data_IF_788169943287
#
_entry.id   IF_788169943287
#
_cell.length_a   1.000
_cell.length_b   1.000
_cell.length_c   1.000
_cell.angle_alpha   90.00
_cell.angle_beta   90.00
_cell.angle_gamma   90.00
#
_symmetry.space_group_name_H-M   'P 1'
#
loop_
_entity.id
_entity.type
_entity.pdbx_description
1 polymer ?
#
# COMPACT_ATOMS: atom_id res chain seq x y z
N UNK A 1 5.27 -6.23 13.04
CA UNK A 1 6.43 -7.21 12.34
C UNK A 1 7.52 -8.04 12.79
N UNK A 2 7.57 -9.16 12.75
CA UNK A 2 8.96 -9.83 13.16
C UNK A 2 10.13 -10.08 12.28
N UNK A 3 11.57 -9.29 12.47
CA UNK A 3 12.26 -9.56 11.66
C UNK A 3 13.42 -10.63 12.51
N UNK A 4 13.77 -11.32 11.54
CA UNK A 4 14.94 -12.82 12.06
C UNK A 4 14.34 -13.21 13.35
N UNK A 5 12.86 -13.71 13.96
CA UNK A 5 12.11 -14.39 14.51
C UNK A 5 12.79 -13.79 15.87
N UNK A 6 13.60 -12.89 16.25
CA UNK A 6 13.91 -12.40 17.93
C UNK A 6 13.31 -10.56 17.96
N UNK A 7 13.17 -10.52 16.36
CA UNK A 7 12.82 -8.65 16.48
C UNK A 7 11.63 -7.94 16.24
N UNK A 8 10.86 -7.29 16.53
CA UNK A 8 9.65 -6.76 16.45
C UNK A 8 9.97 -4.61 16.24
N UNK A 9 9.25 -4.65 14.55
CA UNK A 9 9.50 -3.47 14.14
C UNK A 9 8.25 -2.90 13.81
N UNK A 10 8.29 -1.62 14.71
CA UNK A 10 7.29 -0.71 14.82
C UNK A 10 7.34 0.88 14.70
N UNK A 11 6.46 1.59 14.08
CA UNK A 11 6.49 3.13 14.06
C UNK A 11 5.69 3.96 15.38
N UNK A 12 6.08 4.92 15.94
CA UNK A 12 5.63 5.43 16.92
C UNK A 12 4.82 7.10 16.46
N UNK A 13 4.32 7.00 17.51
CA UNK A 13 3.46 8.88 16.79
C UNK A 13 4.30 9.71 16.09
N UNK A 14 5.99 9.90 16.89
CA UNK A 14 6.78 10.82 16.70
C UNK A 14 7.18 10.38 15.18
N UNK A 15 6.89 9.73 14.57
CA UNK A 15 7.20 9.05 12.83
C UNK A 15 9.07 8.37 12.43
N UNK A 16 8.87 7.99 14.08
CA UNK A 16 10.32 7.00 13.97
C UNK A 16 9.84 5.59 14.06
N UNK A 17 10.68 4.81 13.21
CA UNK A 17 10.31 3.18 13.44
C UNK A 17 11.79 3.08 14.49
N UNK A 18 11.22 1.81 14.98
CA UNK A 18 11.86 1.28 15.94
C UNK A 18 12.17 -0.29 16.23
N UNK A 19 12.77 -0.64 16.72
CA UNK A 19 13.07 -2.42 16.60
C UNK A 19 13.45 -2.73 18.15
N UNK A 20 12.16 -3.86 18.46
CA UNK A 20 12.21 -4.13 19.92
C UNK A 20 12.79 -5.52 19.75
N UNK A 21 13.96 -6.35 20.69
CA UNK A 21 14.27 -7.49 21.10
C UNK A 21 12.79 -7.87 21.33
N UNK A 22 12.37 -9.45 20.55
CA UNK A 22 10.97 -10.17 20.81
C UNK A 22 10.66 -10.57 22.01
N UNK A 23 11.92 -10.88 23.18
CA UNK A 23 11.43 -11.25 24.16
C UNK A 23 11.53 -10.67 25.63
N UNK A 24 12.59 -9.53 25.17
CA UNK A 24 12.39 -8.59 26.36
C UNK A 24 11.66 -7.38 26.21
N UNK A 25 11.14 -6.70 24.92
CA UNK A 25 11.01 -5.77 24.81
C UNK A 25 11.37 -4.60 24.63
N UNK A 26 13.08 -4.89 24.64
CA UNK A 26 13.98 -3.80 25.09
C UNK A 26 13.93 -3.12 23.93
N UNK A 27 14.28 -1.71 23.49
CA UNK A 27 14.55 -0.95 21.91
C UNK A 27 15.96 -1.30 21.54
N UNK A 28 15.95 -2.23 20.86
CA UNK A 28 17.45 -1.96 20.13
C UNK A 28 18.04 -1.19 19.44
N UNK A 29 16.83 -0.68 19.01
CA UNK A 29 16.95 0.32 17.99
C UNK A 29 16.13 1.71 17.62
N UNK A 30 16.51 2.79 17.32
CA UNK A 30 15.50 4.02 16.87
C UNK A 30 15.89 4.53 15.69
N UNK A 31 15.20 5.11 14.72
CA UNK A 31 15.91 5.86 13.51
C UNK A 31 15.35 6.81 13.55
N UNK A 32 16.12 7.26 12.60
CA UNK A 32 15.36 9.29 12.45
C UNK A 32 13.99 9.44 11.71
N UNK A 33 13.73 10.54 12.13
CA UNK A 33 12.70 10.60 11.74
C UNK A 33 11.67 10.27 10.41
N UNK A 34 10.67 9.26 10.09
CA UNK A 34 10.23 9.23 8.51
C UNK A 34 9.92 10.30 7.90
N UNK A 35 9.14 11.15 8.15
CA UNK A 35 8.62 12.51 7.58
C UNK A 35 8.21 13.19 9.07
N UNK A 36 8.01 14.09 8.65
CA UNK A 36 6.89 15.27 9.52
C UNK A 36 5.76 14.56 9.87
N UNK A 37 5.34 14.81 11.08
CA UNK A 37 3.68 14.80 12.27
C UNK A 37 3.05 15.84 12.03
N UNK A 38 1.69 15.61 12.02
CA UNK A 38 0.75 16.87 12.36
C UNK A 38 -0.78 16.42 12.21
N UNK A 39 -1.58 17.68 12.10
CA UNK A 39 -3.31 17.63 12.84
C UNK A 39 -3.44 16.27 14.07
N UNK A 40 -4.68 16.35 14.07
CA UNK A 40 -5.28 15.42 15.35
C UNK A 40 -5.23 13.78 15.34
N UNK A 41 -4.32 13.61 14.32
CA UNK A 41 -4.01 11.94 14.38
C UNK A 41 -2.64 12.00 13.62
N UNK A 42 -1.12 12.56 14.58
CA UNK A 42 -0.26 12.52 14.62
C UNK A 42 0.75 11.06 14.45
N UNK A 43 1.69 11.20 13.38
CA UNK A 43 2.90 9.62 12.96
C UNK A 43 2.30 9.03 11.91
N UNK A 44 3.44 8.19 11.78
CA UNK A 44 3.31 7.20 10.49
C UNK A 44 2.00 5.99 11.16
N UNK A 45 1.38 5.06 10.31
CA UNK A 45 0.17 4.97 10.62
C UNK A 45 0.66 3.60 9.61
N UNK A 46 1.26 3.28 8.80
CA UNK A 46 1.70 2.43 7.53
C UNK A 46 2.29 1.17 9.14
N UNK A 47 1.91 -0.12 8.50
CA UNK A 47 2.96 -1.19 9.20
C UNK A 47 4.30 -1.25 8.05
N UNK A 48 5.89 -1.02 8.50
CA UNK A 48 6.57 -0.86 8.21
C UNK A 48 6.89 -2.26 7.34
N UNK A 49 7.56 -2.70 6.28
CA UNK A 49 7.53 -3.85 5.74
C UNK A 49 8.91 -4.33 5.57
N UNK A 50 9.08 -5.35 5.89
CA UNK A 50 10.84 -5.94 5.98
C UNK A 50 11.30 -6.83 4.48
N UNK A 51 12.29 -6.73 4.16
CA UNK A 51 12.40 -7.84 3.04
C UNK A 51 13.85 -8.00 2.86
N UNK A 52 14.56 -9.11 3.79
CA UNK A 52 16.08 -9.14 3.81
C UNK A 52 16.27 -8.36 4.57
N UNK A 53 17.54 -7.71 4.52
CA UNK A 53 18.28 -6.74 5.35
C UNK A 53 17.90 -5.29 5.03
N UNK A 54 16.60 -4.88 4.26
CA UNK A 54 15.99 -3.93 4.40
C UNK A 54 14.56 -3.75 4.79
N UNK A 55 14.27 -2.46 5.47
CA UNK A 55 12.74 -2.10 5.48
C UNK A 55 12.59 -0.83 5.09
N UNK A 56 11.29 -1.29 5.02
CA UNK A 56 10.01 0.46 4.54
C UNK A 56 9.54 1.00 5.12
N UNK A 57 9.21 1.98 5.55
CA UNK A 57 8.55 3.19 5.78
C UNK A 57 7.55 3.95 5.64
N UNK A 58 6.44 4.22 4.93
CA UNK A 58 5.55 5.87 4.87
C UNK A 58 5.37 6.53 6.10
N UNK A 59 5.54 7.49 5.88
CA UNK A 59 5.23 8.85 6.52
C UNK A 59 3.90 9.30 6.42
N UNK A 60 3.45 10.16 7.18
CA UNK A 60 2.10 10.77 7.27
C UNK A 60 2.13 11.50 6.05
N UNK A 61 2.48 12.31 5.80
CA UNK A 61 2.90 13.26 4.53
C UNK A 61 3.36 13.08 3.47
N UNK A 62 3.60 11.76 3.21
CA UNK A 62 4.23 11.10 1.38
C UNK A 62 5.84 10.61 2.00
N UNK A 63 6.50 10.87 3.08
CA UNK A 63 8.14 10.42 3.01
C UNK A 63 8.45 9.15 3.09
N UNK A 64 8.74 8.19 2.01
CA UNK A 64 9.00 6.73 1.98
C UNK A 64 10.37 6.91 2.24
N UNK A 65 10.38 6.09 2.90
CA UNK A 65 12.34 5.74 3.29
C UNK A 65 12.52 4.50 3.35
N UNK A 66 13.89 4.12 3.51
CA UNK A 66 14.20 2.73 3.13
C UNK A 66 15.55 2.61 4.73
N UNK A 67 14.92 1.66 5.26
CA UNK A 67 16.28 1.80 6.58
C UNK A 67 16.76 0.31 6.26
N UNK A 68 18.37 0.10 6.55
CA UNK A 68 18.77 -1.18 7.09
C UNK A 68 17.98 -1.44 8.69
N UNK A 69 17.61 -2.84 8.42
CA UNK A 69 16.97 -3.45 9.43
C UNK A 69 17.43 -3.86 10.77
N UNK A 70 19.20 -3.38 10.53
CA UNK A 70 19.88 -4.05 11.15
C UNK A 70 20.10 -3.35 12.40
N UNK A 71 20.20 -1.89 12.16
CA UNK A 71 20.60 -0.29 12.73
C UNK A 71 19.56 0.47 12.47
N UNK A 72 18.66 0.50 11.86
CA UNK A 72 17.38 1.67 11.32
C UNK A 72 18.42 2.81 10.78
N UNK A 73 19.68 3.03 10.22
CA UNK A 73 20.10 3.52 9.09
C UNK A 73 19.35 3.79 7.83
N UNK A 74 19.52 5.23 7.70
CA UNK A 74 18.62 5.31 6.52
C UNK A 74 19.50 4.99 5.08
N UNK A 75 19.08 4.31 3.88
CA UNK A 75 19.28 4.16 2.72
C UNK A 75 19.43 4.93 1.80
N UNK A 76 18.09 5.44 1.83
CA UNK A 76 17.09 6.51 0.89
C UNK A 76 15.94 6.78 1.42
N UNK A 77 15.58 8.13 0.60
CA UNK A 77 14.32 8.29 0.94
C UNK A 77 14.08 8.57 -0.52
N UNK A 78 12.39 8.86 -0.82
CA UNK A 78 11.57 9.63 -1.50
C UNK A 78 10.42 10.36 -0.98
N UNK A 79 9.70 11.08 -1.55
CA UNK A 79 8.34 12.18 -1.43
C UNK A 79 7.80 11.80 -2.36
N UNK A 80 6.40 11.26 -2.17
CA UNK A 80 5.70 10.54 -2.41
C UNK A 80 4.67 11.80 -3.27
N UNK A 81 4.83 13.04 -2.79
CA UNK A 81 4.01 14.43 -3.20
C UNK A 81 5.01 15.05 -4.14
N UNK A 82 6.25 15.11 -3.75
CA UNK A 82 7.13 15.78 -4.63
C UNK A 82 7.43 15.50 -5.83
N UNK A 83 8.28 14.15 -5.60
CA UNK A 83 8.48 13.25 -6.86
C UNK A 83 8.16 12.83 -7.82
N UNK A 84 6.31 12.39 -7.14
CA UNK A 84 5.31 11.75 -8.12
C UNK A 84 4.21 12.01 -8.06
N UNK A 85 4.07 13.38 -7.59
CA UNK A 85 2.76 14.57 -7.80
C UNK A 85 2.02 13.89 -7.13
N UNK A 86 1.95 13.47 -6.01
CA UNK A 86 1.24 12.26 -4.97
C UNK A 86 0.00 13.43 -4.23
N UNK A 87 -1.21 12.67 -4.40
CA UNK A 87 -2.56 13.38 -3.68
C UNK A 87 -3.20 12.16 -2.90
N UNK A 88 -2.92 12.34 -1.59
CA UNK A 88 -3.46 11.54 -0.64
C UNK A 88 -5.04 11.91 -0.26
N UNK A 89 -5.46 11.31 0.47
CA UNK A 89 -7.01 11.29 0.81
C UNK A 89 -7.47 12.25 2.46
N UNK A 90 -7.68 12.56 2.97
CA UNK A 90 -8.29 13.54 4.09
C UNK A 90 -7.28 13.23 5.42
N UNK A 91 -7.17 11.82 5.55
CA UNK A 91 -6.10 11.82 6.82
C UNK A 91 -4.47 10.99 6.08
N UNK A 92 -4.10 11.89 5.41
CA UNK A 92 -2.93 11.88 4.48
C UNK A 92 -2.33 10.21 4.01
N UNK A 93 -1.23 9.22 3.98
CA UNK A 93 -0.90 8.44 3.95
C UNK A 93 -0.84 7.65 5.09
N UNK A 94 -1.67 6.32 4.83
CA UNK A 94 -1.50 5.13 5.77
C UNK A 94 -1.12 3.98 4.87
N UNK A 95 -0.98 3.72 4.15
CA UNK A 95 -1.05 2.38 3.22
C UNK A 95 0.58 2.06 3.88
N UNK A 96 0.61 0.21 4.24
CA UNK A 96 1.75 -0.74 4.51
C UNK A 96 2.61 -0.58 2.62
N UNK A 97 3.93 -0.47 2.41
CA UNK A 97 4.65 0.13 1.00
C UNK A 97 4.41 -1.62 0.67
N UNK A 98 3.89 -2.19 -0.54
CA UNK A 98 4.52 -3.54 -0.89
C UNK A 98 5.79 -3.72 -1.44
N UNK A 99 6.76 -4.87 -1.06
CA UNK A 99 7.58 -4.98 -1.99
C UNK A 99 7.31 -6.83 -2.17
N UNK A 100 8.04 -6.81 -3.59
CA UNK A 100 7.73 -7.59 -4.79
C UNK A 100 8.88 -7.55 -5.69
N UNK A 101 9.59 -8.69 -5.45
CA UNK A 101 10.76 -8.64 -7.19
C UNK A 101 11.58 -7.62 -7.01
N UNK A 102 12.33 -6.99 -5.90
CA UNK A 102 13.38 -6.29 -5.77
C UNK A 102 12.78 -4.60 -6.07
N UNK A 103 11.88 -4.66 -5.98
CA UNK A 103 10.88 -3.50 -6.28
C UNK A 103 9.70 -3.09 -4.72
N UNK A 104 9.61 -1.95 -4.20
CA UNK A 104 8.74 -1.23 -3.73
C UNK A 104 7.52 -0.78 -4.59
N UNK A 105 6.47 -0.96 -3.77
CA UNK A 105 5.15 -0.07 -4.66
C UNK A 105 4.34 0.72 -3.24
N UNK A 106 4.27 1.47 -4.29
CA UNK A 106 3.24 2.42 -3.12
C UNK A 106 2.03 3.37 -3.87
N UNK A 107 1.14 3.86 -3.43
CA UNK A 107 0.14 4.55 -3.78
C UNK A 107 0.39 6.53 -3.65
N UNK A 108 1.38 7.18 -4.80
CA UNK A 108 1.45 8.20 -4.54
C UNK A 108 -0.51 8.91 -4.37
N UNK A 109 -1.13 8.59 -5.94
CA UNK A 109 -2.41 8.54 -5.94
C UNK A 109 -2.01 10.43 -6.85
N UNK A 110 -2.99 10.68 -7.65
CA UNK A 110 -3.00 11.59 -8.61
C UNK A 110 -2.73 11.68 -10.18
N UNK A 111 -2.91 12.83 -10.82
CA UNK A 111 -2.29 12.67 -11.91
C UNK A 111 -1.35 12.14 -12.92
N UNK A 112 -0.41 12.12 -12.26
CA UNK A 112 0.28 11.98 -12.29
C UNK A 112 0.80 10.30 -13.26
N UNK A 113 -0.11 9.80 -12.16
CA UNK A 113 -0.30 8.28 -12.00
C UNK A 113 0.10 7.65 -10.97
N UNK A 114 -1.03 6.68 -10.63
CA UNK A 114 -1.64 6.88 -8.96
C UNK A 114 -0.43 5.91 -8.13
N UNK A 115 0.03 4.66 -8.81
CA UNK A 115 0.70 3.63 -8.10
C UNK A 115 2.25 3.70 -8.75
N UNK A 116 3.09 3.75 -7.74
CA UNK A 116 4.78 3.86 -8.25
C UNK A 116 5.40 2.48 -7.90
N UNK A 117 5.96 1.90 -8.54
CA UNK A 117 7.48 0.94 -8.50
C UNK A 117 8.62 1.70 -8.10
N UNK A 118 9.17 1.38 -7.03
CA UNK A 118 10.75 1.70 -6.99
C UNK A 118 11.71 0.73 -6.49
N UNK A 119 13.45 0.46 -7.22
CA UNK A 119 13.82 -0.22 -7.38
C UNK A 119 14.28 0.02 -5.59
N UNK A 120 13.56 -1.43 -4.76
CA UNK A 120 13.84 -1.69 -3.47
C UNK A 120 15.65 -1.15 -2.94
N UNK A 121 16.57 -1.32 -3.68
CA UNK A 121 17.73 -0.77 -3.43
C UNK A 121 18.39 0.61 -3.26
N UNK A 122 17.68 0.94 -4.14
CA UNK A 122 18.02 2.37 -4.58
C UNK A 122 17.10 3.29 -4.36
N UNK A 123 15.91 3.11 -4.32
CA UNK A 123 14.24 4.35 -4.62
C UNK A 123 14.10 4.76 -5.73
N UNK A 124 15.33 4.26 -6.77
CA UNK A 124 14.67 4.84 -8.09
C UNK A 124 13.88 4.32 -8.71
N UNK A 125 12.98 4.81 -9.93
CA UNK A 125 11.43 5.07 -10.61
C UNK A 125 11.84 4.21 -11.17
N UNK A 126 11.25 2.80 -10.98
CA UNK A 126 11.10 1.88 -12.20
C UNK A 126 9.71 2.05 -13.09
N UNK A 127 8.45 2.42 -12.96
CA UNK A 127 7.46 2.73 -13.50
C UNK A 127 6.52 3.49 -12.74
N UNK A 128 6.00 4.32 -13.03
CA UNK A 128 4.60 4.96 -12.39
C UNK A 128 3.37 4.76 -13.45
N UNK A 129 2.17 4.06 -12.80
CA UNK A 129 1.00 4.17 -13.71
C UNK A 129 0.79 5.16 -14.09
N UNK A 130 0.44 5.44 -15.66
CA UNK A 130 -0.16 6.16 -16.44
C UNK A 130 -1.42 6.75 -16.80
N UNK A 131 -2.41 5.60 -16.71
CA UNK A 131 -3.57 5.16 -17.01
C UNK A 131 -4.08 4.64 -16.11
N UNK A 132 -3.78 5.21 -14.68
CA UNK A 132 -4.39 4.92 -13.46
C UNK A 132 -4.35 6.16 -12.47
N UNK A 133 -5.08 7.19 -11.83
CA UNK A 133 -4.69 8.53 -12.05
C UNK A 133 -5.88 8.94 -10.78
N UNK A 134 -6.10 7.65 -10.19
CA UNK A 134 -7.45 8.05 -8.84
C UNK A 134 -6.19 8.61 -7.58
N UNK A 135 -6.96 8.84 -6.59
CA UNK A 135 -6.14 9.84 -5.47
C UNK A 135 -5.91 8.50 -4.53
N UNK A 136 -5.07 8.55 -4.21
CA UNK A 136 -4.30 7.85 -2.85
C UNK A 136 -5.60 7.52 -1.81
N UNK A 137 -6.07 6.28 -1.09
CA UNK A 137 -6.73 6.13 -0.43
C UNK A 137 -6.08 5.66 1.08
N UNK A 138 -6.23 4.48 1.63
CA UNK A 138 -5.32 4.26 3.17
C UNK A 138 -5.27 2.33 2.48
N UNK A 139 -6.07 2.09 2.01
CA UNK A 139 -5.46 0.82 1.79
C UNK A 139 -4.33 0.54 0.99
N UNK A 140 -3.85 -0.14 1.53
CA UNK A 140 -2.85 -1.71 1.13
C UNK A 140 -2.86 -2.15 -0.30
N UNK A 141 -1.68 -2.35 -1.36
CA UNK A 141 -1.46 -2.99 -2.28
C UNK A 141 -1.56 -4.28 -2.26
N UNK A 142 -1.96 -5.27 -2.93
CA UNK A 142 -1.40 -6.70 -2.84
C UNK A 142 -1.07 -7.31 -4.06
N UNK A 143 0.09 -8.01 -3.96
CA UNK A 143 -0.09 -8.77 -5.52
C UNK A 143 -0.50 -10.34 -5.61
N UNK A 144 -0.38 -10.91 -6.68
CA UNK A 144 -1.33 -11.76 -7.24
C UNK A 144 -0.84 -12.16 -8.43
N UNK A 145 -0.44 -13.82 -9.05
CA UNK A 145 -0.55 -14.15 -9.94
C UNK A 145 -1.69 -14.68 -10.65
N UNK A 146 -2.43 -14.16 -11.99
CA UNK A 146 -4.13 -14.59 -12.53
C UNK A 146 -3.45 -14.33 -13.99
N UNK A 147 -3.97 -15.47 -14.23
CA UNK A 147 -4.07 -15.48 -15.81
C UNK A 147 -2.94 -15.52 -16.77
N UNK A 148 -2.00 -15.89 -16.35
CA UNK A 148 -0.54 -15.65 -16.63
C UNK A 148 -0.20 -14.54 -16.17
N UNK A 149 -0.29 -13.64 -15.55
CA UNK A 149 0.39 -12.08 -15.23
C UNK A 149 0.17 -11.92 -13.74
N UNK A 150 1.68 -11.67 -13.05
CA UNK A 150 1.93 -11.17 -11.95
C UNK A 150 0.83 -9.67 -12.40
N UNK A 151 0.01 -9.40 -10.91
CA UNK A 151 -0.57 -7.87 -10.92
C UNK A 151 -0.70 -7.69 -9.31
N UNK A 152 -0.30 -6.27 -9.44
CA UNK A 152 -0.77 -5.09 -8.23
C UNK A 152 -2.29 -5.07 -8.13
N UNK A 153 -2.84 -5.53 -7.07
CA UNK A 153 -4.24 -4.72 -7.50
C UNK A 153 -4.08 -3.74 -6.08
N UNK A 154 -4.68 -2.76 -6.54
CA UNK A 154 -5.08 -2.00 -5.42
C UNK A 154 -6.39 -1.10 -5.30
N UNK A 155 -7.30 -0.74 -4.44
CA UNK A 155 -8.35 -0.03 -3.92
C UNK A 155 -8.08 1.01 -3.39
N UNK A 156 -9.50 2.16 -4.27
CA UNK A 156 -9.27 3.74 -4.26
C UNK A 156 -10.01 4.03 -3.65
N UNK A 157 -10.97 5.37 -3.65
CA UNK A 157 -12.43 5.87 -3.41
C UNK A 157 -12.87 5.85 -4.53
N UNK A 158 -12.34 5.33 -5.82
CA UNK A 158 -13.04 5.32 -6.79
C UNK A 158 -13.24 4.06 -7.82
N UNK A 159 -12.68 3.26 -7.68
CA UNK A 159 -12.24 2.04 -8.28
C UNK A 159 -11.80 0.88 -7.56
N UNK A 160 -11.64 -0.29 -7.86
CA UNK A 160 -10.60 -1.10 -7.59
C UNK A 160 -9.98 -1.50 -8.91
N UNK A 161 -8.46 -1.72 -8.91
CA UNK A 161 -8.13 -1.77 -10.39
C UNK A 161 -6.54 -3.08 -10.07
N UNK A 162 -6.50 -3.93 -11.38
CA UNK A 162 -5.71 -4.84 -11.48
C UNK A 162 -3.91 -4.43 -12.45
N UNK A 163 -2.70 -3.75 -11.97
CA UNK A 163 -1.62 -3.54 -12.78
C UNK A 163 -0.80 -4.38 -12.78
N UNK A 164 -0.32 -4.72 -14.25
CA UNK A 164 0.34 -5.62 -14.65
C UNK A 164 2.24 -5.08 -13.85
N UNK A 165 2.30 -6.02 -13.28
CA UNK A 165 3.75 -5.87 -12.30
C UNK A 165 4.82 -5.19 -12.92
N UNK A 166 5.10 -5.71 -14.34
CA UNK A 166 6.22 -5.26 -14.99
C UNK A 166 6.24 -3.96 -15.77
N UNK A 167 5.36 -3.74 -16.06
CA UNK A 167 4.93 -2.03 -16.50
C UNK A 167 3.89 -1.07 -15.55
N UNK A 168 3.49 -1.42 -15.28
CA UNK A 168 2.19 -0.45 -14.27
C UNK A 168 1.12 -0.40 -14.91
N UNK A 169 0.73 -0.72 -16.68
CA UNK A 169 -0.24 -0.41 -17.02
C UNK A 169 -1.30 -1.32 -16.52
N UNK A 170 -2.55 -0.90 -16.70
CA UNK A 170 -4.13 -0.94 -16.30
C UNK A 170 -4.55 -2.05 -16.63
N UNK A 171 -4.19 -3.69 -16.51
CA UNK A 171 -4.56 -4.54 -17.16
C UNK A 171 -6.37 -4.79 -17.06
N UNK A 172 -7.22 -4.46 -16.31
CA UNK A 172 -8.34 -4.38 -15.65
C UNK A 172 -8.52 -3.19 -14.57
N UNK A 173 -9.86 -2.33 -14.09
CA UNK A 173 -10.31 -1.71 -13.54
C UNK A 173 -11.94 -1.70 -13.17
N UNK A 174 -12.55 -2.01 -12.28
CA UNK A 174 -13.79 -2.09 -12.04
C UNK A 174 -13.99 -0.77 -11.05
N UNK A 175 -15.28 0.27 -11.66
CA UNK A 175 -15.55 1.51 -10.55
C UNK A 175 -16.38 0.83 -9.14
N UNK A 176 -15.98 1.58 -7.97
CA UNK A 176 -15.94 0.80 -6.65
C UNK A 176 -16.04 2.43 -5.95
N UNK A 177 -17.34 3.10 -5.72
CA UNK A 177 -17.14 4.51 -4.92
C UNK A 177 -16.94 3.85 -3.71
N UNK A 178 -16.11 4.35 -2.92
CA UNK A 178 -15.76 4.68 -1.14
C UNK A 178 -16.35 5.92 -1.09
N UNK A 179 -16.94 5.91 0.27
CA UNK A 179 -17.12 7.24 0.74
C UNK A 179 -16.13 7.23 2.35
N UNK A 180 -15.91 8.62 2.47
CA UNK A 180 -15.00 8.98 4.17
C UNK A 180 -13.72 8.34 3.57
N UNK A 181 -13.73 7.16 3.71
CA UNK A 181 -12.45 6.31 4.21
C UNK A 181 -12.40 5.05 3.19
N UNK A 182 -11.58 4.52 2.36
CA UNK A 182 -11.20 3.37 2.14
C UNK A 182 -10.22 2.44 2.32
N UNK A 183 -10.37 1.82 3.45
CA UNK A 183 -9.09 1.23 3.99
C UNK A 183 -8.81 -0.20 3.85
N UNK A 184 -9.88 -1.21 4.13
CA UNK A 184 -9.68 -2.51 3.80
C UNK A 184 -8.87 -2.92 2.84
N UNK A 185 -7.37 -3.67 3.08
CA UNK A 185 -7.00 -4.72 1.64
C UNK A 185 -7.82 -5.53 0.96
N UNK A 186 -7.69 -5.30 -0.30
CA UNK A 186 -8.50 -6.35 -1.16
C UNK A 186 -8.16 -7.47 -0.71
N UNK A 187 -8.88 -8.47 -0.84
CA UNK A 187 -8.48 -9.57 -0.75
C UNK A 187 -9.27 -10.23 -2.15
N UNK A 188 -7.96 -11.24 -2.79
CA UNK A 188 -8.14 -11.89 -4.19
C UNK A 188 -7.57 -13.20 -4.06
N UNK A 189 -8.49 -13.96 -5.02
CA UNK A 189 -8.58 -15.55 -4.64
C UNK A 189 -9.57 -16.30 -6.16
N UNK A 190 -8.51 -17.10 -6.81
CA UNK A 190 -9.10 -17.66 -8.33
C UNK A 190 -9.83 -16.76 -9.15
N UNK A 191 -9.53 -15.38 -8.96
CA UNK A 191 -10.07 -14.66 -9.98
C UNK A 191 -11.19 -13.78 -9.10
N UNK A 192 -11.58 -13.92 -8.46
CA UNK A 192 -12.48 -13.16 -7.17
C UNK A 192 -11.85 -12.35 -6.40
N UNK A 193 -11.95 -11.46 -6.75
CA UNK A 193 -12.31 -10.04 -5.29
C UNK A 193 -12.75 -9.71 -4.57
N UNK A 194 -12.68 -9.31 -3.63
CA UNK A 194 -13.42 -9.07 -2.26
C UNK A 194 -12.97 -8.03 -1.80
N UNK A 195 -13.51 -6.85 -1.81
CA UNK A 195 -13.29 -5.73 -0.93
C UNK A 195 -14.52 -5.05 -0.15
N UNK A 196 -14.34 -4.23 0.96
CA UNK A 196 -15.35 -3.87 1.91
C UNK A 196 -14.62 -2.49 2.48
N UNK A 197 -16.15 -1.81 2.90
CA UNK A 197 -15.54 -0.74 3.59
C UNK A 197 -16.36 0.02 4.54
N UNK A 198 -16.91 0.86 5.49
CA UNK A 198 -17.37 1.49 6.34
C UNK A 198 -18.34 2.70 5.69
N UNK A 199 -18.80 3.43 6.73
CA UNK A 199 -19.59 4.54 6.61
C UNK A 199 -20.75 4.15 4.71
N UNK A 200 -21.23 3.23 5.19
CA UNK A 200 -22.69 2.93 4.64
C UNK A 200 -22.15 2.48 2.92
N UNK A 201 -21.26 1.84 2.59
CA UNK A 201 -20.50 1.64 1.28
C UNK A 201 -20.67 -0.10 1.14
N UNK A 202 -20.49 -0.59 2.45
CA UNK A 202 -20.76 -1.96 2.65
C UNK A 202 -19.24 -2.85 1.83
N UNK A 203 -19.48 -4.09 1.33
CA UNK A 203 -18.82 -5.00 0.48
C UNK A 203 -19.29 -5.07 -1.16
N UNK A 204 -18.37 -5.18 -1.54
CA UNK A 204 -18.25 -6.14 -3.40
C UNK A 204 -17.54 -6.80 -3.38
N UNK A 205 -18.12 -7.91 -4.14
CA UNK A 205 -17.58 -8.88 -4.95
C UNK A 205 -17.05 -8.50 -6.35
N UNK A 206 -16.39 -9.00 -6.89
CA UNK A 206 -15.97 -8.98 -8.65
C UNK A 206 -15.23 -10.37 -9.04
N UNK A 207 -15.68 -10.44 -10.27
CA UNK A 207 -15.03 -11.76 -11.31
C UNK A 207 -14.11 -11.04 -12.02
N UNK A 208 -12.73 -11.15 -11.54
CA UNK A 208 -11.99 -10.49 -12.59
C UNK A 208 -11.32 -12.14 -14.03
N UNK A 209 -11.52 -12.15 -15.24
CA UNK A 209 -11.18 -12.87 -16.21
C UNK A 209 -10.58 -12.67 -16.82
N UNK A 210 -9.48 -13.34 -17.27
CA UNK A 210 -8.92 -13.66 -18.60
C UNK A 210 -9.49 -13.80 -19.77
N UNK A 211 -9.23 -12.99 -21.01
CA UNK A 211 -10.30 -13.44 -22.21
C UNK A 211 -8.52 -13.28 -23.14
N UNK A 212 -9.34 -13.62 -24.17
CA UNK A 212 -8.54 -13.47 -25.41
C UNK A 212 -7.55 -12.13 -25.71
N UNK A 213 -8.37 -10.81 -25.38
CA UNK A 213 -8.03 -9.22 -25.43
C UNK A 213 -7.42 -8.90 -24.15
N UNK A 214 -7.36 -9.63 -23.10
CA UNK A 214 -7.01 -9.60 -22.08
C UNK A 214 -7.66 -9.56 -20.81
N UNK A 215 -8.04 -8.72 -19.24
CA UNK A 215 -8.39 -8.82 -18.65
C UNK A 215 -9.27 -7.79 -18.74
N UNK A 216 -11.03 -8.46 -17.93
CA UNK A 216 -11.57 -8.16 -17.23
C UNK A 216 -12.41 -7.92 -15.86
N UNK A 217 -13.18 -6.92 -15.18
CA UNK A 217 -13.77 -7.08 -13.60
C UNK A 217 -15.19 -6.54 -14.22
N UNK A 218 -15.51 -8.00 -13.26
CA UNK A 218 -17.01 -7.82 -13.33
C UNK A 218 -17.64 -7.92 -11.63
N UNK A 219 -18.41 -6.79 -11.21
CA UNK A 219 -19.13 -6.75 -9.88
C UNK A 219 -20.26 -7.76 -10.07
N UNK A 220 -20.02 -8.88 -8.95
CA UNK A 220 -20.72 -10.00 -9.10
C UNK A 220 -22.13 -10.25 -7.89
N UNK A 221 -21.77 -9.26 -7.05
CA UNK A 221 -22.13 -8.82 -5.98
C UNK A 221 -22.29 -7.68 -5.39
N UNK A 222 -22.78 -6.99 -4.31
CA UNK A 222 -22.96 -5.78 -3.84
C UNK A 222 -24.02 -6.29 -2.07
N UNK A 223 -22.97 -5.72 -0.99
CA UNK A 223 -24.02 -5.83 -0.02
C UNK A 223 -23.72 -5.35 1.51
N UNK A 224 -24.43 -4.34 1.72
CA UNK A 224 -24.24 -3.32 2.62
C UNK A 224 -23.97 -4.06 4.51
N UNK A 225 -24.70 -5.08 4.55
CA UNK A 225 -24.95 -5.77 6.03
C UNK A 225 -23.34 -5.89 5.91
N UNK A 226 -22.40 -6.25 5.35
CA UNK A 226 -21.13 -5.95 5.78
C UNK A 226 -20.03 -4.82 5.72
N UNK A 227 -19.80 -4.12 6.43
CA UNK A 227 -19.11 -2.99 6.70
C UNK A 227 -17.83 -3.41 7.35
N UNK A 228 -16.55 -3.05 7.23
CA UNK A 228 -15.17 -3.08 7.68
C UNK A 228 -14.67 -1.43 7.92
N UNK A 229 -14.25 -1.10 8.95
CA UNK A 229 -13.83 0.31 9.10
C UNK A 229 -12.45 -0.01 9.03
N UNK A 230 -11.73 -0.53 10.42
CA UNK A 230 -10.15 -0.57 10.27
C UNK A 230 -10.29 -2.26 10.17
N UNK A 231 -9.48 -2.99 9.72
CA UNK A 231 -8.73 -4.25 10.21
C UNK A 231 -9.04 -4.57 8.56
N UNK A 232 -8.13 -5.95 8.59
CA UNK A 232 -8.29 -6.96 7.42
C UNK A 232 -9.35 -7.78 7.29
N UNK A 233 -9.76 -8.13 5.88
CA UNK A 233 -10.80 -9.31 5.65
C UNK A 233 -9.87 -10.37 5.64
N UNK A 234 -9.74 -11.49 5.44
CA UNK A 234 -9.54 -13.04 5.32
C UNK A 234 -10.07 -13.80 4.58
#
# INVERSE_FOLDING_TARGET
>A
FTYKVERIIGCKKTSHVFCLDAKSGKILWTSKAVGKTGGNYKGTRCTPTVEGDLLYALGQFGDLVCLEASNGAEVWRRSLTKDFGGRSGGWNYTESPLVDGGKVMVTPGGKKGAVVALSAKSGKLGWQSKDFTDAAQYSSLIVRDFGGRRQYIQLTGSSVVGLDAKTGKSLWKAPRKGQTATITTPVFHEGHLFVSSAYGVGCNGFKVTRTKRGFSAKQIYANKSISNHHGGCI
#
